data_IF_110556649144
#
_entry.id   IF_110556649144
#
_cell.length_a   1.000
_cell.length_b   1.000
_cell.length_c   1.000
_cell.angle_alpha   90.00
_cell.angle_beta   90.00
_cell.angle_gamma   90.00
#
_symmetry.space_group_name_H-M   'P 1'
#
loop_
_entity.id
_entity.type
_entity.pdbx_description
1 polymer ?
#
# COMPACT_ATOMS: atom_id res chain seq x y z
N UNK A 1 -1.38 -4.08 -13.93
CA UNK A 1 -0.12 -3.72 -13.77
C UNK A 1 0.00 -3.51 -12.31
N UNK A 2 1.45 -3.49 -12.32
CA UNK A 2 1.81 -3.99 -10.25
C UNK A 2 2.21 -2.33 -10.23
N UNK A 3 1.38 -2.19 -9.10
CA UNK A 3 2.72 -0.72 -8.35
C UNK A 3 2.95 -1.14 -6.49
N UNK A 4 4.32 -0.27 -6.45
CA UNK A 4 4.54 -0.48 -5.13
C UNK A 4 4.97 0.90 -4.51
N UNK A 5 4.89 0.75 -3.17
CA UNK A 5 4.46 2.25 -2.80
C UNK A 5 5.36 2.00 -1.12
N UNK A 6 5.76 2.63 -0.03
CA UNK A 6 6.13 2.51 1.10
C UNK A 6 4.59 3.00 1.59
N UNK A 7 4.35 2.10 2.78
CA UNK A 7 3.41 2.13 3.93
C UNK A 7 4.18 3.19 4.56
N UNK A 8 3.41 4.42 4.49
CA UNK A 8 4.19 4.90 5.79
C UNK A 8 3.65 4.98 7.15
N UNK A 9 2.14 4.95 7.03
CA UNK A 9 1.33 4.82 8.20
C UNK A 9 -0.14 4.44 7.98
N UNK A 10 -0.78 3.53 8.78
CA UNK A 10 -2.23 3.02 9.17
C UNK A 10 -3.03 3.89 10.01
N UNK A 11 -3.68 4.31 9.22
CA UNK A 11 -4.91 5.31 9.78
C UNK A 11 -6.65 5.18 10.03
N UNK A 12 -6.65 4.87 11.57
CA UNK A 12 -7.94 4.69 11.98
C UNK A 12 -8.84 5.95 11.91
N UNK A 13 -9.87 6.07 10.97
CA UNK A 13 -10.96 6.86 10.88
C UNK A 13 -11.90 6.38 11.21
N UNK A 14 -12.67 6.90 12.36
CA UNK A 14 -14.36 7.04 13.21
C UNK A 14 -14.70 7.87 12.51
N UNK A 15 -15.78 7.75 11.76
CA UNK A 15 -16.61 8.91 11.17
C UNK A 15 -18.08 9.32 12.30
N UNK A 16 -17.88 10.28 12.45
CA UNK A 16 -19.51 10.56 13.32
C UNK A 16 -20.83 10.16 13.14
N UNK A 17 -21.65 10.11 13.80
CA UNK A 17 -23.11 10.13 13.36
C UNK A 17 -23.61 11.69 12.89
N UNK A 18 -23.07 11.68 12.06
CA UNK A 18 -23.65 13.01 11.12
C UNK A 18 -24.42 12.10 9.77
N UNK A 19 -25.52 13.27 9.84
CA UNK A 19 -26.69 13.23 8.56
C UNK A 19 -25.80 13.08 6.81
N UNK A 20 -24.53 14.10 7.02
CA UNK A 20 -23.45 14.23 6.48
C UNK A 20 -22.67 13.19 5.74
N UNK A 21 -22.40 12.17 6.85
CA UNK A 21 -21.78 10.96 6.16
C UNK A 21 -22.59 9.72 5.55
N UNK A 22 -24.04 10.09 5.76
CA UNK A 22 -25.34 9.14 5.16
C UNK A 22 -24.88 7.72 5.32
N UNK A 23 -24.84 6.56 4.48
CA UNK A 23 -24.41 5.55 4.31
C UNK A 23 -22.98 4.89 5.30
N UNK A 24 -22.26 5.65 5.68
CA UNK A 24 -20.83 5.79 6.30
C UNK A 24 -21.04 6.29 7.76
N UNK A 25 -22.17 6.81 7.69
CA UNK A 25 -22.26 6.98 9.74
C UNK A 25 -21.79 6.18 10.50
N UNK A 26 -20.75 6.40 11.55
CA UNK A 26 -20.70 5.43 12.32
C UNK A 26 -19.49 4.92 12.21
N UNK A 27 -18.99 4.65 10.69
CA UNK A 27 -17.97 3.72 10.29
C UNK A 27 -16.70 4.00 11.27
N UNK A 28 -16.24 3.00 10.83
CA UNK A 28 -14.98 2.57 11.45
C UNK A 28 -13.87 2.55 9.90
N UNK A 29 -13.46 3.27 9.17
CA UNK A 29 -12.28 2.91 8.08
C UNK A 29 -10.74 3.24 8.46
N UNK A 30 -10.30 2.20 7.83
CA UNK A 30 -8.70 2.04 7.64
C UNK A 30 -8.04 2.87 6.54
N UNK A 31 -7.47 3.73 6.84
CA UNK A 31 -6.47 4.20 5.21
C UNK A 31 -5.69 3.79 5.32
N UNK A 32 -4.55 4.02 4.30
CA UNK A 32 -3.14 3.76 4.14
C UNK A 32 -2.64 4.92 3.62
N UNK A 33 -1.77 5.23 4.31
CA UNK A 33 -0.93 6.78 3.96
C UNK A 33 0.58 6.37 3.24
N UNK A 34 0.30 6.26 1.83
CA UNK A 34 1.40 5.56 1.02
C UNK A 34 2.29 6.75 0.76
N UNK A 35 3.81 6.21 0.12
CA UNK A 35 4.66 7.20 -0.84
C UNK A 35 4.41 6.11 -1.53
N UNK A 36 4.28 6.75 -2.76
CA UNK A 36 4.67 5.46 -4.28
C UNK A 36 5.74 5.64 -4.69
N UNK A 37 6.22 4.31 -4.92
CA UNK A 37 7.80 4.23 -5.20
C UNK A 37 7.87 4.07 -7.10
N UNK A 38 8.72 4.93 -7.55
CA UNK A 38 8.82 5.42 -9.03
C UNK A 38 9.37 3.47 -9.57
N UNK A 39 8.74 2.57 -10.03
CA UNK A 39 9.33 1.15 -10.48
C UNK A 39 9.27 0.81 -12.11
N UNK A 40 8.28 2.42 -12.29
CA UNK A 40 8.08 2.45 -14.10
C UNK A 40 7.54 1.51 -14.49
N UNK A 41 6.78 0.70 -13.80
CA UNK A 41 5.46 -0.61 -13.67
C UNK A 41 6.24 -1.68 -13.94
N UNK A 42 7.89 -2.03 -13.16
CA UNK A 42 7.83 -3.29 -13.37
C UNK A 42 7.30 -4.12 -11.96
N UNK A 43 7.59 -5.30 -11.87
CA UNK A 43 6.82 -6.13 -11.23
C UNK A 43 7.94 -7.11 -10.58
N UNK A 44 8.37 -6.55 -9.35
CA UNK A 44 9.33 -7.59 -8.10
C UNK A 44 9.06 -8.96 -7.91
N UNK A 45 7.96 -9.65 -8.34
CA UNK A 45 7.65 -11.28 -8.19
C UNK A 45 8.17 -11.60 -9.49
N UNK A 46 9.02 -11.16 -10.46
CA UNK A 46 9.17 -11.62 -11.66
C UNK A 46 10.90 -11.43 -12.12
N UNK A 47 11.58 -10.41 -11.86
CA UNK A 47 12.73 -9.45 -12.00
C UNK A 47 12.83 -8.65 -10.62
N UNK A 48 14.63 -8.23 -10.60
CA UNK A 48 15.00 -7.68 -9.78
C UNK A 48 14.49 -6.15 -9.78
N UNK A 49 13.78 -5.38 -9.29
CA UNK A 49 12.98 -4.36 -9.18
C UNK A 49 13.55 -3.57 -8.00
N UNK A 50 14.09 -1.91 -8.98
CA UNK A 50 14.80 -0.99 -7.54
C UNK A 50 14.07 0.12 -7.86
N UNK A 51 14.03 1.05 -6.78
CA UNK A 51 13.99 2.42 -7.22
C UNK A 51 14.44 3.07 -6.18
N UNK A 52 14.99 4.69 -6.93
CA UNK A 52 15.51 6.12 -6.34
C UNK A 52 14.81 7.13 -5.99
N UNK A 53 13.64 7.08 -6.86
CA UNK A 53 12.48 8.06 -6.68
C UNK A 53 10.96 7.88 -6.12
N UNK A 54 10.45 8.65 -5.91
CA UNK A 54 8.84 8.00 -5.29
C UNK A 54 8.31 9.33 -5.52
N UNK A 55 6.75 9.47 -5.51
CA UNK A 55 5.95 10.33 -5.98
C UNK A 55 5.15 11.17 -4.90
N UNK A 56 4.11 12.23 -4.64
CA UNK A 56 3.61 12.65 -3.81
C UNK A 56 3.06 11.44 -3.11
N UNK A 57 2.82 11.96 -1.55
CA UNK A 57 1.99 11.01 -0.81
C UNK A 57 0.39 10.76 -0.79
N UNK A 58 0.01 9.67 -1.10
CA UNK A 58 -1.38 9.39 -1.41
C UNK A 58 -2.25 8.71 0.06
N UNK A 59 -3.41 8.99 0.11
CA UNK A 59 -4.36 8.44 0.97
C UNK A 59 -5.25 7.73 0.28
N UNK A 60 -4.87 5.95 0.48
CA UNK A 60 -6.35 5.29 0.01
C UNK A 60 -7.02 4.37 1.23
N UNK A 61 -8.30 3.92 0.94
CA UNK A 61 -8.59 2.65 1.64
C UNK A 61 -7.77 1.59 1.86
N UNK A 62 -6.95 1.03 3.08
CA UNK A 62 -6.45 0.20 3.28
C UNK A 62 -6.86 -1.14 2.70
N UNK A 63 -8.27 -1.57 2.02
CA UNK A 63 -8.92 -2.51 1.41
C UNK A 63 -7.84 -2.43 -0.08
N UNK A 64 -7.28 -1.30 -0.97
CA UNK A 64 -6.99 -1.03 -1.90
C UNK A 64 -5.29 -1.96 -2.06
N UNK A 65 -4.59 -2.05 -0.72
CA UNK A 65 -3.61 -2.60 -0.76
C UNK A 65 -3.31 -4.34 -0.60
N UNK A 66 -2.80 -4.49 -1.57
CA UNK A 66 -2.71 -6.28 -1.55
C UNK A 66 -2.15 -6.95 -1.31
N UNK A 67 -0.84 -6.58 -0.51
CA UNK A 67 0.33 -7.20 0.14
C UNK A 67 1.07 -6.05 0.85
N UNK A 68 1.89 -6.71 1.71
CA UNK A 68 3.54 -5.86 2.36
C UNK A 68 4.29 -6.52 1.84
N UNK A 69 5.50 -6.13 1.45
CA UNK A 69 6.07 -6.82 0.67
C UNK A 69 7.98 -6.02 1.39
N UNK A 70 8.57 -6.93 1.25
CA UNK A 70 10.40 -6.17 2.06
C UNK A 70 10.30 -5.39 1.46
N UNK A 71 11.29 -4.59 1.75
CA UNK A 71 12.30 -3.68 0.42
C UNK A 71 13.67 -3.69 1.47
N UNK A 72 15.14 -3.20 1.02
CA UNK A 72 16.17 -3.39 1.15
C UNK A 72 16.91 -1.97 0.55
N UNK A 73 18.33 -1.49 1.55
CA UNK A 73 18.63 -0.07 0.94
C UNK A 73 19.86 -0.56 -0.09
N UNK A 74 20.25 -0.58 -1.05
CA UNK A 74 21.04 -0.75 -1.90
C UNK A 74 22.08 0.72 -1.57
N UNK A 75 23.34 0.71 -2.65
CA UNK A 75 23.79 1.87 -2.74
C UNK A 75 23.48 3.42 -3.64
N UNK A 76 22.53 2.88 -4.13
CA UNK A 76 22.25 3.82 -5.38
C UNK A 76 20.33 4.11 -4.81
N UNK A 77 19.60 3.34 -4.13
CA UNK A 77 18.09 3.19 -3.97
C UNK A 77 17.41 2.12 -3.04
N UNK A 78 17.01 1.78 -3.22
CA UNK A 78 16.29 0.25 -2.38
C UNK A 78 16.13 -0.63 -3.81
N UNK A 79 15.93 -1.65 -3.14
CA UNK A 79 15.41 -2.83 -4.32
C UNK A 79 14.16 -3.68 -3.36
N UNK A 80 13.11 -3.95 -4.42
CA UNK A 80 11.88 -4.51 -3.41
C UNK A 80 12.14 -6.28 -3.81
N UNK A 81 11.59 -6.76 -2.26
CA UNK A 81 11.65 -8.27 -2.50
C UNK A 81 10.35 -8.71 -2.00
N UNK A 82 9.48 -8.35 -3.57
CA UNK A 82 8.40 -9.43 -3.19
C UNK A 82 7.95 -10.89 -3.49
N UNK A 83 7.76 -11.51 -2.57
CA UNK A 83 7.80 -13.04 -2.77
C UNK A 83 6.37 -13.72 -2.43
N UNK A 84 5.32 -12.21 -2.75
CA UNK A 84 3.96 -12.82 -2.87
C UNK A 84 3.39 -13.72 -3.54
N UNK A 85 3.62 -13.88 -4.87
CA UNK A 85 3.39 -14.87 -5.98
C UNK A 85 3.25 -16.02 -5.55
N UNK A 86 3.73 -16.67 -4.21
CA UNK A 86 3.41 -18.29 -3.61
C UNK A 86 3.10 -17.88 -2.29
N UNK A 87 3.17 -17.42 -1.52
CA UNK A 87 2.69 -17.74 -0.53
C UNK A 87 1.52 -16.56 0.50
N UNK A 88 1.29 -15.46 0.29
CA UNK A 88 0.42 -14.42 0.81
C UNK A 88 -1.04 -13.89 -0.39
N UNK A 89 -1.45 -14.39 0.29
CA UNK A 89 -3.19 -13.77 -0.11
C UNK A 89 -3.74 -13.20 1.45
N UNK A 90 -4.21 -11.82 1.27
CA UNK A 90 -5.14 -11.10 2.24
C UNK A 90 -6.71 -11.94 2.04
N UNK A 91 -6.79 -12.70 2.77
CA UNK A 91 -8.18 -13.51 3.15
C UNK A 91 -8.88 -12.77 4.13
N UNK A 92 -9.85 -12.15 3.71
CA UNK A 92 -10.39 -11.09 5.16
C UNK A 92 -11.56 -12.49 5.27
N UNK A 93 -11.71 -12.95 6.66
CA UNK A 93 -12.68 -13.54 7.25
C UNK A 93 -13.64 -13.12 7.78
N UNK A 94 -15.16 -13.23 7.31
CA UNK A 94 -16.21 -13.15 7.94
C UNK A 94 -16.62 -13.35 9.56
#
# INVERSE_FOLDING_TARGET
KVYYGKLNKIIVLTLPNDEFWNKHRNVTKLLAFITPCQTRGKDATKDVVEYTETTAQIVTDLQAVMATVGRVRNRRGYGIIDRSNESVNTTFIE
#
